data_IF_516867809719
#
_entry.id   IF_516867809719
#
_cell.length_a   1.000
_cell.length_b   1.000
_cell.length_c   1.000
_cell.angle_alpha   90.00
_cell.angle_beta   90.00
_cell.angle_gamma   90.00
#
_symmetry.space_group_name_H-M   'P 1'
#
loop_
_entity.id
_entity.type
_entity.pdbx_description
1 polymer ?
#
# COMPACT_ATOMS: atom_id res chain seq x y z
N UNK A 1 -7.70 3.96 -9.75
CA UNK A 1 -7.15 3.69 -8.64
C UNK A 1 -6.97 4.63 -7.37
N UNK A 2 -6.78 3.90 -6.01
CA UNK A 2 -7.36 5.10 -5.27
C UNK A 2 -5.71 5.58 -4.22
N UNK A 3 -6.02 6.72 -3.79
CA UNK A 3 -4.93 7.20 -3.10
C UNK A 3 -5.04 6.88 -1.52
N UNK A 4 -3.77 6.57 -0.80
CA UNK A 4 -3.97 5.98 0.74
C UNK A 4 -2.77 6.69 1.55
N UNK A 5 -3.42 7.28 2.45
CA UNK A 5 -2.60 8.03 3.22
C UNK A 5 -2.35 7.54 4.51
N UNK A 6 -0.89 7.15 5.27
CA UNK A 6 -0.32 6.57 6.40
C UNK A 6 0.41 7.38 7.47
N UNK A 7 -0.76 7.81 8.48
CA UNK A 7 0.63 7.97 9.54
C UNK A 7 1.41 7.28 9.86
N UNK A 8 2.87 8.14 9.92
CA UNK A 8 3.79 7.44 10.70
C UNK A 8 3.57 7.22 12.47
N UNK A 9 4.88 6.77 13.37
CA UNK A 9 4.06 6.10 14.52
C UNK A 9 4.35 7.70 15.06
N UNK A 10 5.27 8.62 14.66
CA UNK A 10 5.09 10.12 15.44
C UNK A 10 4.99 10.87 14.42
N UNK A 11 4.70 12.17 14.41
CA UNK A 11 3.97 13.02 13.53
C UNK A 11 5.48 13.59 13.25
N UNK A 12 6.13 14.11 13.52
CA UNK A 12 7.63 14.78 13.30
C UNK A 12 8.55 14.16 12.45
N UNK A 13 8.42 12.81 12.04
CA UNK A 13 9.63 11.90 11.80
C UNK A 13 8.99 11.94 10.35
N UNK A 14 10.21 11.83 9.46
CA UNK A 14 9.92 11.55 7.78
C UNK A 14 9.94 9.63 7.63
N UNK A 15 9.55 9.38 6.32
CA UNK A 15 9.68 8.06 6.21
C UNK A 15 11.08 7.49 6.12
N UNK A 16 11.92 8.22 5.43
CA UNK A 16 13.60 8.24 5.41
C UNK A 16 13.90 7.18 4.25
N UNK A 17 13.23 6.81 3.64
CA UNK A 17 13.28 5.73 2.25
C UNK A 17 14.01 6.38 1.64
N UNK A 18 15.38 5.95 1.00
CA UNK A 18 16.24 6.76 -0.13
C UNK A 18 15.95 6.31 -1.21
N UNK A 19 15.91 7.36 -2.23
CA UNK A 19 15.56 7.20 -4.02
C UNK A 19 15.81 5.62 -4.13
N UNK A 20 15.01 5.15 -5.15
CA UNK A 20 15.49 3.40 -5.97
C UNK A 20 15.08 2.29 -4.66
N UNK A 21 14.54 2.38 -3.71
CA UNK A 21 13.99 1.97 -2.87
C UNK A 21 12.44 1.60 -2.48
N UNK A 22 11.88 0.50 -1.94
CA UNK A 22 10.20 0.92 -1.28
C UNK A 22 10.42 -0.10 0.00
N UNK A 23 8.94 0.26 -0.36
CA UNK A 23 8.65 -0.51 1.75
C UNK A 23 7.86 -2.08 1.28
N UNK A 24 7.35 -2.70 2.49
CA UNK A 24 6.77 -3.89 2.14
C UNK A 24 5.32 -3.58 3.05
N UNK A 25 3.79 -3.60 2.71
CA UNK A 25 2.63 -3.70 2.94
C UNK A 25 2.86 -4.93 3.57
N UNK A 26 2.61 -5.43 5.14
CA UNK A 26 2.12 -6.56 5.87
C UNK A 26 0.76 -6.68 6.26
N UNK A 27 0.11 -7.47 5.73
CA UNK A 27 -1.09 -7.74 6.55
C UNK A 27 -1.88 -9.08 6.31
N UNK A 28 -2.43 -9.65 7.44
CA UNK A 28 -2.61 -11.13 7.25
C UNK A 28 -4.17 -10.75 6.52
N UNK A 29 -4.20 -12.02 5.44
CA UNK A 29 -5.68 -11.65 4.48
C UNK A 29 -5.97 -13.43 4.52
N UNK A 30 -7.03 -13.70 5.00
CA UNK A 30 -7.64 -14.56 5.02
C UNK A 30 -6.80 -15.58 5.27
N UNK A 31 -6.33 -15.77 6.92
CA UNK A 31 -5.70 -15.97 7.86
C UNK A 31 -4.11 -16.62 6.97
N UNK A 32 -3.61 -15.58 6.19
CA UNK A 32 -1.96 -16.12 5.70
C UNK A 32 -1.81 -14.64 5.40
N UNK A 33 -0.37 -14.29 5.97
CA UNK A 33 0.45 -13.02 5.74
C UNK A 33 0.56 -13.11 4.04
N UNK A 34 0.20 -11.68 3.90
CA UNK A 34 0.45 -11.36 2.55
C UNK A 34 0.99 -10.11 2.49
N UNK A 35 2.76 -10.43 2.12
CA UNK A 35 3.38 -8.93 1.55
C UNK A 35 3.62 -8.37 0.43
N UNK A 36 3.41 -7.26 0.27
CA UNK A 36 3.81 -6.46 -1.22
C UNK A 36 4.34 -5.52 -1.08
N UNK A 37 5.14 -5.17 -1.84
CA UNK A 37 6.00 -4.22 -2.36
C UNK A 37 5.58 -2.76 -2.59
N UNK A 38 5.62 -2.00 -2.45
CA UNK A 38 5.07 -0.40 -2.75
C UNK A 38 6.47 0.58 -2.86
N UNK A 39 6.22 1.68 -3.71
CA UNK A 39 6.79 2.93 -3.75
C UNK A 39 5.84 3.97 -3.40
N UNK A 40 6.28 5.28 -2.31
CA UNK A 40 5.39 5.98 -1.43
C UNK A 40 5.77 7.02 -3.19
N UNK A 41 4.57 7.84 -3.19
CA UNK A 41 4.64 8.95 -4.16
C UNK A 41 4.49 10.15 -3.46
N UNK A 42 4.34 10.60 -2.20
CA UNK A 42 4.90 11.21 -1.24
C UNK A 42 6.18 11.69 -1.50
N UNK A 43 6.62 12.88 -1.41
CA UNK A 43 7.95 13.20 -1.33
C UNK A 43 8.84 12.96 -0.34
N UNK A 44 10.20 12.53 -0.17
CA UNK A 44 11.20 12.33 1.02
C UNK A 44 11.47 13.52 2.40
N UNK A 45 11.01 14.13 1.72
CA UNK A 45 11.01 15.55 3.08
C UNK A 45 9.57 15.40 3.71
N UNK A 46 8.55 14.84 3.43
CA UNK A 46 7.23 14.99 4.31
C UNK A 46 7.19 14.04 5.18
N UNK A 47 6.67 15.05 6.15
CA UNK A 47 7.18 14.74 7.44
C UNK A 47 5.71 14.33 8.29
N UNK A 48 5.22 12.98 9.14
CA UNK A 48 4.01 12.49 10.02
C UNK A 48 3.26 11.30 9.17
N UNK A 49 3.75 11.75 7.40
CA UNK A 49 3.15 10.40 7.04
C UNK A 49 3.29 10.13 5.85
N UNK A 50 3.30 8.97 5.15
CA UNK A 50 3.39 8.80 3.68
C UNK A 50 2.20 8.51 2.84
N UNK A 51 2.39 8.99 1.52
CA UNK A 51 0.99 8.27 0.87
C UNK A 51 1.53 7.56 -0.44
N UNK A 52 0.35 6.85 -0.61
CA UNK A 52 0.51 5.43 -1.56
C UNK A 52 -0.75 5.36 -2.32
N UNK A 53 -0.38 5.45 -3.62
CA UNK A 53 -1.16 5.51 -5.00
C UNK A 53 -1.15 3.77 -5.37
N UNK A 54 -2.08 2.87 -5.15
CA UNK A 54 -2.46 1.51 -5.74
C UNK A 54 -3.80 1.11 -6.51
N UNK A 55 -3.33 0.85 -7.68
CA UNK A 55 -4.64 -0.07 -8.90
C UNK A 55 -5.45 -0.72 -7.71
N UNK A 56 -6.56 -1.00 -7.58
CA UNK A 56 -7.66 -1.70 -7.16
C UNK A 56 -7.79 -2.70 -8.03
N UNK A 57 -7.31 -3.88 -7.60
CA UNK A 57 -7.66 -5.40 -8.42
C UNK A 57 -9.19 -5.73 -8.33
N UNK A 58 -9.88 -5.70 -8.19
CA UNK A 58 -11.13 -6.36 -8.11
C UNK A 58 -11.48 -7.30 -8.70
N UNK A 59 -12.30 -8.49 -7.93
CA UNK A 59 -12.78 -9.81 -8.19
C UNK A 59 -14.30 -9.72 -9.06
N UNK A 60 -13.94 -10.66 -10.05
CA UNK A 60 -14.80 -10.52 -10.82
C UNK A 60 -14.65 -10.14 -12.58
N UNK A 61 -13.70 -9.49 -12.32
CA UNK A 61 -13.56 -8.22 -13.68
C UNK A 61 -12.34 -8.84 -14.57
N UNK A 62 -11.44 -9.77 -14.25
CA UNK A 62 -10.84 -10.62 -15.54
C UNK A 62 -10.84 -11.61 -15.46
N UNK A 63 -10.95 -12.25 -16.33
CA UNK A 63 -11.21 -13.73 -16.47
C UNK A 63 -10.05 -14.53 -16.10
N UNK A 64 -8.90 -14.32 -16.57
CA UNK A 64 -7.61 -14.75 -15.64
C UNK A 64 -7.60 -14.60 -14.43
N UNK A 65 -8.08 -13.92 -13.56
CA UNK A 65 -8.19 -13.41 -12.48
C UNK A 65 -9.50 -13.13 -11.54
N UNK A 66 -10.16 -14.43 -11.53
CA UNK A 66 -11.11 -13.91 -10.92
C UNK A 66 -11.72 -13.64 -9.82
N UNK A 67 -10.68 -13.97 -8.59
CA UNK A 67 -10.26 -13.45 -7.63
C UNK A 67 -9.66 -11.80 -7.07
N UNK A 68 -9.34 -11.46 -8.30
CA UNK A 68 -8.76 -10.31 -8.37
C UNK A 68 -7.38 -10.06 -7.53
N UNK A 69 -7.03 -8.72 -6.93
CA UNK A 69 -5.91 -8.85 -6.32
C UNK A 69 -5.73 -8.43 -4.09
N UNK A 70 -5.29 -9.74 -3.82
CA UNK A 70 -5.86 -9.79 -2.40
C UNK A 70 -5.13 -8.48 -1.75
N UNK A 71 -4.12 -8.22 -1.32
CA UNK A 71 -3.62 -6.89 -0.71
C UNK A 71 -4.37 -5.82 -1.35
N UNK A 72 -4.44 -5.33 -2.36
CA UNK A 72 -5.36 -3.87 -2.97
C UNK A 72 -6.76 -4.36 -2.89
N UNK A 73 -7.61 -5.33 -2.93
CA UNK A 73 -8.86 -5.31 -2.03
C UNK A 73 -9.08 -5.16 -0.76
N UNK A 74 -8.22 -5.37 0.18
CA UNK A 74 -8.20 -5.81 1.32
C UNK A 74 -7.90 -4.13 1.80
N UNK A 75 -6.95 -3.26 1.28
CA UNK A 75 -6.61 -1.46 1.46
C UNK A 75 -7.67 -0.99 1.35
N UNK A 76 -8.65 -1.31 0.01
CA UNK A 76 -9.67 -0.60 -0.38
C UNK A 76 -10.94 -0.85 0.26
N UNK A 77 -11.09 -1.65 1.76
CA UNK A 77 -12.14 -2.14 2.34
C UNK A 77 -11.80 -1.28 3.85
N UNK A 78 -10.45 -0.65 4.23
CA UNK A 78 -10.11 -0.68 5.50
C UNK A 78 -10.58 1.26 5.42
#
# INVERSE_FOLDING_TARGET
CASFRFALPSEDQVLGLPVGKHIFLCATVNDKLCMRAYTPTSTVDVVGYFDLVIKVYFKGVHPKFPNGGQMSQHLDSL
#
